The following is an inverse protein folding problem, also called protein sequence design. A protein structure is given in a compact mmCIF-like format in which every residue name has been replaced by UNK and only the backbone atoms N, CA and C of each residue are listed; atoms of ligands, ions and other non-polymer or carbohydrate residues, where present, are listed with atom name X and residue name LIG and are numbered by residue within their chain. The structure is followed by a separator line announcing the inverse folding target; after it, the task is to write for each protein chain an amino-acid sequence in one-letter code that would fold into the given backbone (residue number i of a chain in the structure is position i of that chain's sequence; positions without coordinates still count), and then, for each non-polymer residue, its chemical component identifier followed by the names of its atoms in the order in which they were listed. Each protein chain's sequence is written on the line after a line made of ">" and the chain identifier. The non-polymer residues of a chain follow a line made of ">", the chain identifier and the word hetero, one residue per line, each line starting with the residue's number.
data_IF_543551593325
#
_entry.id   IF_543551593325
#
_cell.length_a   1.000
_cell.length_b   1.000
_cell.length_c   1.000
_cell.angle_alpha   90.00
_cell.angle_beta   90.00
_cell.angle_gamma   90.00
#
_symmetry.space_group_name_H-M   'P 1'
#
loop_
_entity.id
_entity.type
_entity.pdbx_description
1 polymer ?
#
# COMPACT_ATOMS: atom_id res chain seq x y z
N UNK A 1 9.32 -1.13 -1.98
CA UNK A 1 9.32 -2.27 -0.91
C UNK A 1 9.74 -1.35 0.27
N UNK A 2 10.78 -0.25 0.67
CA UNK A 2 10.54 0.64 1.84
C UNK A 2 9.14 0.97 1.77
N UNK A 3 8.31 1.51 1.58
CA UNK A 3 7.64 2.04 2.30
C UNK A 3 6.47 1.15 3.40
N UNK A 4 6.52 0.15 2.74
CA UNK A 4 5.94 -1.44 3.83
C UNK A 4 6.71 -1.81 4.78
N UNK A 5 7.84 -1.89 4.17
CA UNK A 5 8.91 -1.98 5.66
C UNK A 5 9.04 -0.98 6.75
N UNK A 6 8.54 0.22 6.38
CA UNK A 6 8.43 1.65 7.26
C UNK A 6 7.16 1.34 8.15
N UNK A 7 6.25 1.26 7.01
CA UNK A 7 4.95 0.79 7.92
C UNK A 7 5.04 -0.39 9.08
N UNK A 8 5.49 -1.74 8.69
CA UNK A 8 5.56 -2.81 9.35
C UNK A 8 5.79 -2.88 10.57
N UNK A 9 7.60 -1.91 10.51
CA UNK A 9 8.25 -1.57 11.20
C UNK A 9 7.54 -0.58 12.55
N UNK A 10 6.89 0.22 12.11
CA UNK A 10 6.39 1.26 13.18
C UNK A 10 5.08 1.48 13.59
N UNK A 11 4.09 0.89 12.26
CA UNK A 11 2.58 0.95 12.73
C UNK A 11 1.75 0.18 13.00
N UNK A 12 2.13 -1.03 11.73
CA UNK A 12 1.28 -2.37 11.70
C UNK A 12 1.93 -3.81 11.77
N UNK A 13 2.59 -3.91 12.90
CA UNK A 13 3.41 -5.49 12.79
C UNK A 13 3.03 -6.21 12.44
N UNK A 14 2.17 -7.13 11.31
CA UNK A 14 1.44 -7.92 10.79
C UNK A 14 2.09 -8.31 9.22
N UNK A 15 1.56 -9.31 8.75
CA UNK A 15 2.00 -9.58 7.49
C UNK A 15 2.45 -8.38 6.56
N UNK A 16 3.10 -8.75 5.64
CA UNK A 16 3.65 -7.51 4.50
C UNK A 16 2.44 -7.57 3.47
N UNK A 17 1.62 -8.78 3.09
CA UNK A 17 0.87 -8.55 1.87
C UNK A 17 -0.09 -7.95 2.52
N UNK A 18 -0.51 -7.83 3.11
CA UNK A 18 -1.91 -6.93 3.21
C UNK A 18 -1.19 -5.10 2.66
N UNK A 19 -0.09 -5.31 3.86
CA UNK A 19 -0.18 -3.55 3.50
C UNK A 19 1.00 -3.52 1.95
N UNK A 20 1.01 -4.21 1.36
CA UNK A 20 0.98 -4.66 -0.03
C UNK A 20 -0.17 -4.35 -0.73
N UNK A 21 -1.04 -5.07 -0.57
CA UNK A 21 -2.33 -5.40 -1.57
C UNK A 21 -2.97 -3.67 -1.15
N UNK A 22 -2.70 -3.46 -0.10
CA UNK A 22 -3.56 -1.68 -0.28
C UNK A 22 -2.86 -1.07 -0.58
N UNK A 23 -1.64 -0.83 -0.85
CA UNK A 23 -0.59 0.17 -1.27
C UNK A 23 -0.93 -0.42 -2.98
N UNK A 24 -1.04 -1.17 -3.65
CA UNK A 24 -1.54 -1.41 -4.83
C UNK A 24 -2.88 -1.51 -4.60
N UNK A 25 -4.15 -1.65 -4.23
CA UNK A 25 -5.47 -1.10 -4.79
C UNK A 25 -5.45 0.44 -4.82
N UNK A 26 -4.69 1.22 -3.78
CA UNK A 26 -4.95 2.54 -3.88
C UNK A 26 -4.18 3.12 -4.67
N UNK A 27 -3.52 2.50 -6.22
CA UNK A 27 -2.79 3.06 -7.00
C UNK A 27 -3.57 2.57 -8.26
N UNK A 28 -4.55 1.87 -8.05
CA UNK A 28 -5.07 1.41 -9.46
C UNK A 28 -6.43 2.51 -9.82
N UNK A 29 -6.38 3.12 -11.18
CA UNK A 29 -6.82 3.80 -11.73
C UNK A 29 -8.26 3.15 -11.72
N UNK A 30 -8.73 2.10 -12.33
CA UNK A 30 -10.19 1.30 -12.08
C UNK A 30 -10.48 0.68 -10.75
N UNK A 31 -9.68 1.15 -9.58
CA UNK A 31 -10.32 0.60 -8.24
C UNK A 31 -10.56 1.83 -7.51
N UNK A 32 -10.57 2.70 -7.77
CA UNK A 32 -10.69 3.73 -7.55
C UNK A 32 -10.48 5.40 -8.23
N UNK A 33 -12.02 6.23 -7.97
CA UNK A 33 -12.34 7.15 -8.54
C UNK A 33 -11.24 8.03 -8.38
N UNK A 34 -10.80 8.53 -7.85
CA UNK A 34 -9.10 9.61 -7.45
C UNK A 34 -8.13 8.07 -6.73
N UNK A 35 -7.26 7.71 -7.64
CA UNK A 35 -6.00 7.27 -6.56
C UNK A 35 -5.49 7.88 -5.90
N UNK A 36 -5.04 7.56 -4.66
CA UNK A 36 -4.44 8.19 -3.47
C UNK A 36 -2.91 8.13 -3.49
N UNK A 37 -2.46 7.04 -4.21
CA UNK A 37 -1.30 6.66 -4.87
C UNK A 37 -0.78 6.55 -6.14
N UNK A 38 0.61 7.27 -6.05
CA UNK A 38 1.00 7.12 -8.04
C UNK A 38 1.69 5.65 -7.97
N UNK A 39 1.26 5.02 -8.89
CA UNK A 39 2.45 3.76 -9.08
C UNK A 39 3.39 3.98 -10.04
N UNK A 40 4.60 3.35 -10.40
CA UNK A 40 5.62 3.28 -11.18
C UNK A 40 6.27 1.69 -11.17
#
# INVERSE_FOLDING_TARGET
>A
ARTVGDVLGKYHPHGDSACYEAMVLMAQPFSYRYPLVDGQ
#
